data_IF_615868981042
#
_entry.id   IF_615868981042
#
_cell.length_a   1.000
_cell.length_b   1.000
_cell.length_c   1.000
_cell.angle_alpha   90.00
_cell.angle_beta   90.00
_cell.angle_gamma   90.00
#
_symmetry.space_group_name_H-M   'P 1'
#
loop_
_entity.id
_entity.type
_entity.pdbx_description
1 polymer ?
#
# COMPACT_ATOMS: atom_id res chain seq x y z
N UNK A 1 -27.61 -2.01 -3.17
CA UNK A 1 -27.25 -0.91 -3.27
C UNK A 1 -26.37 -0.98 -5.22
N UNK A 2 -24.97 -2.26 -4.40
CA UNK A 2 -24.25 -2.54 -5.42
C UNK A 2 -25.03 -2.57 -6.82
N UNK A 3 -25.72 -3.82 -7.10
CA UNK A 3 -26.83 -3.98 -8.07
C UNK A 3 -27.27 -3.15 -8.90
N UNK A 4 -27.91 -1.99 -8.08
CA UNK A 4 -28.11 -0.76 -8.86
C UNK A 4 -26.61 -0.20 -9.33
N UNK A 5 -25.74 -0.28 -9.25
CA UNK A 5 -24.69 0.44 -9.54
C UNK A 5 -24.18 -0.18 -10.48
N UNK A 6 -23.96 -1.59 -10.61
CA UNK A 6 -23.12 -2.72 -11.46
C UNK A 6 -24.45 -2.96 -12.74
N UNK A 7 -25.81 -2.44 -12.69
CA UNK A 7 -26.61 -2.40 -14.22
C UNK A 7 -26.55 -0.96 -14.57
N UNK A 8 -25.84 0.14 -14.61
CA UNK A 8 -25.75 1.37 -14.95
C UNK A 8 -24.47 1.55 -15.22
N UNK A 9 -23.46 1.00 -14.38
CA UNK A 9 -21.99 1.63 -14.87
C UNK A 9 -21.17 0.16 -15.00
N UNK A 10 -20.56 0.34 -16.32
CA UNK A 10 -19.30 -0.97 -16.46
C UNK A 10 -18.24 -0.87 -15.23
N UNK A 11 -17.98 0.36 -14.96
CA UNK A 11 -16.87 0.68 -14.47
C UNK A 11 -17.27 2.23 -13.47
N UNK A 12 -16.69 2.47 -12.24
CA UNK A 12 -16.51 3.62 -11.22
C UNK A 12 -15.26 3.79 -11.22
N UNK A 13 -14.75 5.29 -11.26
CA UNK A 13 -13.53 5.93 -11.28
C UNK A 13 -13.46 5.90 -10.05
N UNK A 14 -14.04 6.82 -9.35
CA UNK A 14 -14.16 7.12 -7.33
C UNK A 14 -15.03 5.85 -6.67
N UNK A 15 -14.71 5.54 -5.41
CA UNK A 15 -15.91 4.54 -4.93
C UNK A 15 -15.42 4.80 -3.38
N UNK A 16 -16.43 5.09 -2.70
CA UNK A 16 -16.01 5.30 -1.20
C UNK A 16 -16.88 4.68 -0.35
N UNK A 17 -16.95 3.72 0.18
CA UNK A 17 -17.65 2.71 1.13
C UNK A 17 -17.52 2.50 2.72
N UNK A 18 -18.02 4.14 3.36
CA UNK A 18 -18.47 4.31 4.74
C UNK A 18 -19.42 3.03 5.62
N UNK A 19 -19.20 1.88 5.34
CA UNK A 19 -20.44 1.38 6.43
C UNK A 19 -19.80 0.94 7.78
N UNK A 20 -20.28 0.78 8.85
CA UNK A 20 -19.97 0.70 10.35
C UNK A 20 -20.05 -0.87 10.71
N UNK A 21 -21.28 -1.72 9.42
CA UNK A 21 -21.91 -3.23 9.38
C UNK A 21 -21.88 -3.38 7.78
N UNK A 22 -21.42 -4.37 7.42
CA UNK A 22 -21.46 -4.66 6.12
C UNK A 22 -21.81 -6.32 6.19
N UNK A 23 -22.63 -6.91 5.38
CA UNK A 23 -22.55 -8.25 5.55
C UNK A 23 -21.30 -8.66 4.35
N UNK A 24 -20.76 -9.97 4.62
CA UNK A 24 -19.84 -10.73 3.93
C UNK A 24 -20.39 -10.77 2.28
N UNK A 25 -21.62 -11.44 2.07
CA UNK A 25 -22.04 -11.42 0.90
C UNK A 25 -22.75 -10.12 0.09
N UNK A 26 -22.85 -8.98 0.33
CA UNK A 26 -22.76 -7.81 -0.36
C UNK A 26 -21.16 -7.35 -0.49
N UNK A 27 -20.28 -7.57 0.58
CA UNK A 27 -19.23 -7.08 -0.11
C UNK A 27 -18.51 -7.77 -0.62
N UNK A 28 -18.87 -9.22 -1.16
CA UNK A 28 -18.36 -9.93 -2.41
C UNK A 28 -19.30 -9.98 -3.41
N UNK A 29 -20.61 -9.37 -3.46
CA UNK A 29 -20.94 -9.16 -4.52
C UNK A 29 -20.69 -7.94 -5.17
N UNK A 30 -19.94 -6.60 -4.37
CA UNK A 30 -19.08 -5.86 -4.40
C UNK A 30 -17.79 -5.85 -5.31
N UNK A 31 -16.94 -6.77 -4.81
CA UNK A 31 -15.84 -6.81 -5.20
C UNK A 31 -15.54 -7.95 -6.60
N UNK A 32 -17.14 -8.31 -6.97
CA UNK A 32 -17.24 -9.45 -8.12
C UNK A 32 -17.35 -8.32 -9.15
N UNK A 33 -18.57 -7.59 -8.63
CA UNK A 33 -19.43 -6.74 -10.01
C UNK A 33 -19.15 -5.63 -9.98
N UNK A 34 -18.17 -4.96 -9.02
CA UNK A 34 -18.02 -3.13 -9.43
C UNK A 34 -16.60 -3.12 -9.62
N UNK A 35 -16.32 -2.69 -10.72
CA UNK A 35 -14.33 -2.65 -11.44
C UNK A 35 -14.54 -1.21 -10.57
N UNK A 36 -13.79 -0.64 -9.93
CA UNK A 36 -12.90 0.83 -9.67
C UNK A 36 -11.55 1.07 -10.40
N UNK A 37 -11.28 1.88 -10.83
CA UNK A 37 -9.98 2.15 -11.65
C UNK A 37 -9.08 3.12 -10.76
N UNK A 38 -9.40 4.51 -10.19
CA UNK A 38 -8.62 4.89 -10.18
C UNK A 38 -8.71 5.05 -8.40
N UNK A 39 -9.51 5.51 -7.74
CA UNK A 39 -9.45 5.07 -6.04
C UNK A 39 -10.38 4.42 -5.27
N UNK A 40 -10.30 3.45 -4.45
CA UNK A 40 -11.09 2.64 -3.29
C UNK A 40 -10.74 3.22 -2.17
N UNK A 41 -11.92 3.47 -1.65
CA UNK A 41 -11.94 3.88 -0.52
C UNK A 41 -12.55 3.35 0.36
N UNK A 42 -12.51 2.58 1.54
CA UNK A 42 -13.45 1.72 2.29
C UNK A 42 -13.00 2.21 3.94
N UNK A 43 -14.60 1.99 4.17
CA UNK A 43 -13.82 1.42 5.98
C UNK A 43 -15.17 1.26 6.05
N UNK A 44 -15.07 -0.39 6.12
CA UNK A 44 -16.14 -1.67 6.13
C UNK A 44 -15.85 -2.27 7.75
N UNK A 45 -16.81 -3.09 8.08
CA UNK A 45 -16.79 -4.08 9.31
C UNK A 45 -17.34 -4.85 8.51
N UNK A 46 -16.60 -6.11 7.66
CA UNK A 46 -17.63 -7.25 7.69
C UNK A 46 -17.31 -8.55 8.44
N UNK A 47 -17.74 -9.57 8.62
CA UNK A 47 -17.06 -10.43 9.61
C UNK A 47 -15.65 -10.87 9.77
N UNK A 48 -15.49 -11.36 11.20
CA UNK A 48 -14.04 -11.71 11.62
C UNK A 48 -13.25 -12.33 10.40
N UNK A 49 -14.14 -13.78 9.76
CA UNK A 49 -13.40 -14.56 9.24
C UNK A 49 -13.91 -14.45 7.60
N UNK A 50 -14.41 -12.82 7.69
CA UNK A 50 -14.23 -12.22 6.08
C UNK A 50 -13.15 -12.29 5.57
N UNK A 51 -12.73 -12.86 4.05
CA UNK A 51 -11.68 -12.96 3.48
C UNK A 51 -11.84 -12.64 1.69
N UNK A 52 -11.84 -11.49 1.09
CA UNK A 52 -12.05 -10.92 0.27
C UNK A 52 -11.35 -11.80 -1.00
N UNK A 53 -11.97 -12.60 -1.87
CA UNK A 53 -11.65 -13.21 -3.24
C UNK A 53 -11.80 -12.20 -4.48
N UNK A 54 -10.77 -11.90 -4.86
CA UNK A 54 -11.13 -10.38 -5.90
C UNK A 54 -9.54 -10.14 -6.33
N UNK A 55 -9.40 -9.39 -7.38
CA UNK A 55 -8.39 -9.07 -8.42
C UNK A 55 -9.05 -8.04 -9.17
N UNK A 56 -7.98 -6.74 -8.58
CA UNK A 56 -8.52 -5.50 -9.09
C UNK A 56 -7.28 -4.39 -9.68
N UNK A 57 -7.61 -3.97 -10.66
CA UNK A 57 -6.38 -3.05 -11.63
C UNK A 57 -6.53 -2.06 -11.08
N UNK A 58 -6.73 -1.06 -10.18
CA UNK A 58 -6.77 0.56 -9.88
C UNK A 58 -5.60 0.78 -9.47
N UNK A 59 -5.56 2.25 -9.21
CA UNK A 59 -4.83 3.12 -8.95
C UNK A 59 -4.03 3.31 -7.34
N UNK A 60 -5.55 3.79 -6.57
CA UNK A 60 -5.40 4.10 -5.08
C UNK A 60 -5.65 3.01 -4.69
N UNK A 61 -5.76 2.62 -3.10
CA UNK A 61 -6.56 1.73 -2.46
C UNK A 61 -5.86 2.45 -1.02
N UNK A 62 -7.41 3.12 -0.58
CA UNK A 62 -7.36 3.67 0.80
C UNK A 62 -8.59 2.92 2.10
N UNK A 63 -7.59 2.64 2.56
CA UNK A 63 -8.36 1.41 3.29
C UNK A 63 -8.69 1.38 4.99
N UNK A 64 -9.66 1.89 5.89
CA UNK A 64 -9.58 1.52 7.45
C UNK A 64 -10.03 0.14 7.71
N UNK A 65 -9.76 -0.12 8.66
CA UNK A 65 -10.34 -1.35 9.63
C UNK A 65 -10.23 -2.13 9.09
N UNK A 66 -8.90 -2.53 8.50
CA UNK A 66 -8.56 -3.48 7.62
C UNK A 66 -8.17 -4.94 7.89
N UNK A 67 -8.59 -5.34 9.06
CA UNK A 67 -8.02 -6.69 9.72
C UNK A 67 -8.52 -8.12 8.80
N UNK A 68 -9.97 -7.46 7.62
CA UNK A 68 -10.10 -8.59 6.88
C UNK A 68 -9.12 -8.87 5.86
N UNK A 69 -7.88 -7.99 5.42
CA UNK A 69 -6.91 -8.08 4.69
C UNK A 69 -5.91 -9.01 5.26
N UNK A 70 -5.11 -9.97 3.87
CA UNK A 70 -3.97 -10.71 4.55
C UNK A 70 -3.31 -10.40 3.16
N UNK A 71 -1.62 -10.84 3.91
CA UNK A 71 -0.48 -10.22 2.46
C UNK A 71 -0.97 -11.02 1.18
N UNK A 72 -1.63 -12.06 1.26
CA UNK A 72 -1.66 -12.95 -0.13
C UNK A 72 -2.50 -11.48 -0.87
N UNK A 73 -3.60 -10.67 -0.36
CA UNK A 73 -4.30 -9.74 -1.05
C UNK A 73 -3.33 -8.22 -1.70
N UNK A 74 -2.43 -7.97 -1.18
CA UNK A 74 -1.50 -7.61 -1.96
C UNK A 74 -1.16 -7.89 -3.28
N UNK A 75 -1.27 -9.08 -3.67
CA UNK A 75 -1.23 -9.29 -5.33
C UNK A 75 -1.62 -9.95 -6.17
N UNK A 76 -3.15 -9.49 -5.85
CA UNK A 76 -4.54 -9.79 -6.35
C UNK A 76 -4.67 -8.49 -6.47
N UNK A 77 -4.19 -7.13 -5.60
CA UNK A 77 -4.95 -5.68 -6.03
C UNK A 77 -3.27 -4.84 -6.73
N UNK A 78 -3.69 -5.14 -7.96
CA UNK A 78 -2.38 -4.16 -8.64
C UNK A 78 -2.41 -2.79 -8.88
N UNK A 79 -2.04 -1.83 -7.98
CA UNK A 79 -1.86 -0.57 -7.70
C UNK A 79 -0.98 -0.09 -7.48
N UNK A 80 -1.03 1.42 -7.67
CA UNK A 80 -0.13 2.61 -7.85
C UNK A 80 0.49 3.04 -6.08
N UNK A 81 -1.03 3.28 -5.24
CA UNK A 81 -1.10 3.55 -3.96
C UNK A 81 -1.63 2.64 -3.13
N UNK A 82 -0.99 2.12 -2.50
CA UNK A 82 -1.63 1.48 -1.37
C UNK A 82 -1.33 2.43 0.27
N UNK A 83 -3.01 2.37 0.85
CA UNK A 83 -2.82 3.05 2.03
C UNK A 83 -3.84 2.34 3.23
N UNK A 84 -3.02 1.45 3.96
CA UNK A 84 -4.22 0.88 4.89
C UNK A 84 -3.83 0.86 6.24
N UNK A 85 -5.29 0.96 6.77
CA UNK A 85 -4.63 1.24 8.44
C UNK A 85 -5.24 -0.19 9.29
N UNK A 86 -5.43 -0.40 10.73
CA UNK A 86 -5.61 -1.72 11.47
C UNK A 86 -5.24 -3.17 10.69
N UNK A 87 -4.43 -3.02 10.28
CA UNK A 87 -3.85 -4.41 9.62
C UNK A 87 -3.57 -5.33 10.43
N UNK A 88 -3.75 -6.69 10.27
CA UNK A 88 -2.94 -8.03 10.80
C UNK A 88 -1.49 -7.90 10.37
N UNK A 89 -0.87 -7.27 9.72
CA UNK A 89 0.38 -7.43 9.14
C UNK A 89 1.61 -7.25 9.76
N UNK A 90 2.54 -8.10 10.09
CA UNK A 90 3.49 -8.01 10.89
C UNK A 90 4.38 -7.71 10.11
N UNK A 91 5.88 -7.72 10.98
CA UNK A 91 6.91 -6.95 10.22
C UNK A 91 7.56 -8.17 9.00
N UNK A 92 7.10 -9.50 8.93
CA UNK A 92 7.83 -10.75 8.04
C UNK A 92 6.62 -10.69 7.28
N UNK A 93 5.45 -9.84 7.49
CA UNK A 93 4.43 -9.90 6.19
C UNK A 93 4.64 -8.80 5.00
N UNK A 94 5.80 -7.48 5.62
CA UNK A 94 6.11 -6.19 5.04
C UNK A 94 7.48 -6.99 4.06
N UNK A 95 8.09 -7.59 4.96
CA UNK A 95 9.94 -7.93 4.55
C UNK A 95 9.15 -8.41 3.07
N UNK A 96 8.70 -10.00 3.28
CA UNK A 96 7.83 -9.95 2.10
C UNK A 96 7.04 -9.90 0.89
N UNK A 97 6.54 -8.89 1.08
CA UNK A 97 5.87 -7.80 0.01
C UNK A 97 6.98 -7.05 -0.25
N UNK A 98 8.48 -6.31 0.47
CA UNK A 98 9.27 -5.69 0.07
C UNK A 98 9.98 -7.21 -0.92
N UNK A 99 11.01 -7.81 -0.82
CA UNK A 99 10.99 -8.73 -1.38
C UNK A 99 10.61 -9.52 -2.87
N UNK A 100 9.05 -9.52 -3.36
CA UNK A 100 8.12 -9.53 -3.89
C UNK A 100 8.22 -8.27 -5.14
N UNK A 101 8.12 -7.01 -4.01
CA UNK A 101 8.35 -5.77 -5.17
C UNK A 101 10.33 -5.90 -5.36
N UNK A 102 11.49 -6.03 -4.81
CA UNK A 102 12.20 -6.10 -4.86
C UNK A 102 12.60 -7.47 -5.82
N UNK A 103 12.44 -8.60 -6.10
CA UNK A 103 12.07 -9.72 -7.55
C UNK A 103 11.51 -9.41 -8.42
N UNK A 104 10.99 -8.08 -8.33
CA UNK A 104 9.89 -8.39 -9.55
C UNK A 104 8.75 -9.20 -9.92
N UNK A 105 8.22 -10.38 -8.77
CA UNK A 105 7.03 -10.98 -8.42
C UNK A 105 5.47 -10.25 -8.26
N UNK A 106 6.16 -9.35 -7.65
CA UNK A 106 5.03 -8.30 -6.79
C UNK A 106 4.50 -6.77 -7.26
N UNK A 107 3.77 -6.42 -6.89
CA UNK A 107 3.73 -4.66 -6.57
C UNK A 107 4.08 -4.24 -7.70
N UNK A 108 3.91 -4.46 -8.98
CA UNK A 108 4.97 -3.72 -9.92
C UNK A 108 4.87 -2.52 -10.43
N UNK A 109 3.83 -1.95 -9.96
CA UNK A 109 2.90 -0.51 -10.52
C UNK A 109 3.22 0.37 -9.23
N UNK A 110 3.51 -0.20 -8.34
CA UNK A 110 3.79 0.86 -6.69
C UNK A 110 4.98 1.71 -6.96
N UNK A 111 4.13 2.79 -6.31
CA UNK A 111 4.83 4.53 -6.13
C UNK A 111 5.03 4.60 -5.20
N UNK A 112 3.79 3.87 -3.94
CA UNK A 112 3.33 4.46 -2.58
C UNK A 112 2.78 3.26 -1.85
N UNK A 113 3.69 2.94 -0.86
CA UNK A 113 2.85 2.25 0.52
C UNK A 113 2.70 2.59 1.44
N UNK A 114 1.45 2.50 2.55
CA UNK A 114 1.75 3.13 3.57
C UNK A 114 0.93 2.07 4.59
N UNK A 115 1.27 1.97 5.41
CA UNK A 115 0.83 1.13 6.48
C UNK A 115 0.68 0.92 8.19
N UNK A 116 -0.21 0.57 9.07
CA UNK A 116 -0.48 0.58 9.71
C UNK A 116 -0.73 -0.75 10.30
N UNK A 117 -0.14 -1.72 10.76
CA UNK A 117 -0.35 -3.32 11.60
C UNK A 117 -0.46 -3.48 12.76
N UNK A 118 -0.01 -4.94 13.04
CA UNK A 118 0.62 -5.24 14.05
C UNK A 118 1.66 -4.92 14.74
N UNK A 119 2.14 -3.60 15.19
CA UNK A 119 3.16 -2.72 15.72
C UNK A 119 4.57 -3.32 14.65
N UNK A 120 4.27 -2.75 13.71
CA UNK A 120 5.24 -2.50 12.56
C UNK A 120 6.44 -1.77 12.85
N UNK A 121 7.85 -2.12 12.97
CA UNK A 121 9.03 -1.90 13.26
C UNK A 121 9.78 -1.69 11.91
N UNK A 122 10.12 -0.19 11.21
CA UNK A 122 10.66 -0.03 10.23
C UNK A 122 12.44 -0.36 10.18
N UNK A 123 13.10 -0.11 11.36
CA UNK A 123 14.22 -1.21 11.93
C UNK A 123 14.28 -2.30 11.52
N UNK A 124 13.52 -3.00 12.18
CA UNK A 124 13.16 -4.67 11.75
C UNK A 124 12.84 -4.72 10.93
N UNK A 125 12.21 -4.26 9.66
CA UNK A 125 11.94 -4.33 8.82
C UNK A 125 12.91 -4.43 7.48
N UNK A 126 14.07 -3.54 7.55
CA UNK A 126 14.88 -3.15 6.75
C UNK A 126 15.84 -4.05 7.16
N UNK A 127 16.12 -3.96 7.90
CA UNK A 127 17.12 -4.94 8.48
C UNK A 127 17.56 -6.66 7.88
N UNK A 128 15.93 -6.74 7.61
CA UNK A 128 16.21 -8.10 6.86
C UNK A 128 15.76 -8.30 5.23
N UNK A 129 15.92 -6.95 4.67
CA UNK A 129 16.26 -6.91 3.10
C UNK A 129 17.47 -6.30 2.53
N UNK A 130 18.16 -6.51 1.56
CA UNK A 130 19.41 -5.55 0.78
C UNK A 130 19.14 -4.19 0.54
N UNK A 131 19.40 -3.45 1.05
CA UNK A 131 19.25 -2.04 1.61
C UNK A 131 20.73 -1.30 1.22
N UNK A 132 20.84 -0.02 0.85
CA UNK A 132 21.96 1.35 0.88
C UNK A 132 21.22 1.91 2.46
N UNK A 133 21.74 2.26 3.46
CA UNK A 133 21.29 3.66 4.37
C UNK A 133 21.84 4.85 3.87
N UNK A 134 20.68 6.05 4.12
CA UNK A 134 20.84 6.90 3.57
C UNK A 134 20.92 8.15 4.88
N UNK A 135 21.35 8.57 4.71
CA UNK A 135 21.56 9.95 5.53
C UNK A 135 20.38 10.78 5.07
N UNK A 136 20.03 11.94 6.09
CA UNK A 136 19.00 12.85 5.97
C UNK A 136 19.38 14.09 4.18
N UNK A 137 20.84 14.18 4.11
CA UNK A 137 21.06 15.01 3.44
C UNK A 137 21.09 14.19 1.93
N UNK A 138 21.45 13.03 2.07
CA UNK A 138 20.92 12.00 0.65
C UNK A 138 19.56 11.73 0.12
N UNK A 139 18.86 11.58 1.66
CA UNK A 139 16.99 11.56 1.20
C UNK A 139 16.51 12.86 0.78
N UNK A 140 17.07 13.98 1.58
CA UNK A 140 16.87 15.48 0.92
C UNK A 140 16.74 15.58 -0.71
N UNK A 141 17.41 15.08 -1.17
CA UNK A 141 18.20 15.67 -2.59
C UNK A 141 17.36 14.22 -3.40
N UNK A 142 17.26 12.94 -3.34
CA UNK A 142 16.60 12.07 -3.80
C UNK A 142 15.01 12.26 -3.82
N UNK A 143 13.94 12.92 -3.40
CA UNK A 143 12.76 12.94 -3.51
C UNK A 143 11.88 14.12 -3.27
N UNK A 144 11.18 14.39 -3.90
CA UNK A 144 9.90 15.54 -3.99
C UNK A 144 8.45 15.06 -3.06
N UNK A 145 8.92 13.35 -2.88
CA UNK A 145 7.52 12.85 -2.16
C UNK A 145 8.16 12.21 -0.80
N UNK A 146 9.47 12.23 -0.30
CA UNK A 146 9.56 11.75 0.84
C UNK A 146 9.67 13.17 2.09
N UNK A 147 8.98 13.72 2.75
CA UNK A 147 8.94 15.38 3.63
C UNK A 147 10.22 15.02 3.89
N UNK A 148 11.07 15.95 3.98
CA UNK A 148 12.64 16.01 4.21
C UNK A 148 12.37 16.50 5.76
N UNK A 149 11.62 17.06 5.97
CA UNK A 149 11.45 17.85 7.30
C UNK A 149 10.98 16.41 8.39
N UNK A 150 10.68 15.33 8.05
CA UNK A 150 10.16 14.46 9.41
C UNK A 150 11.32 12.98 9.17
N UNK A 151 11.81 13.05 8.07
CA UNK A 151 12.80 11.26 7.90
C UNK A 151 14.75 12.34 8.90
N UNK A 152 15.41 11.48 9.38
CA UNK A 152 16.65 11.42 9.94
C UNK A 152 17.29 11.04 8.97
N UNK A 153 16.88 10.55 7.52
CA UNK A 153 17.88 9.03 6.59
C UNK A 153 17.13 8.14 6.19
N UNK A 154 17.27 7.33 5.96
CA UNK A 154 16.46 6.16 5.41
C UNK A 154 17.09 5.00 4.83
N UNK A 155 16.78 3.69 4.42
CA UNK A 155 17.01 2.62 3.68
C UNK A 155 16.59 2.75 2.20
N UNK A 156 17.38 3.06 1.20
CA UNK A 156 16.89 2.54 -0.31
C UNK A 156 17.16 0.89 -0.89
N UNK A 157 16.22 0.75 -1.13
CA UNK A 157 16.31 -0.50 -1.61
C UNK A 157 16.15 -1.00 -3.82
N UNK A 158 16.60 -1.53 -3.81
CA UNK A 158 16.64 -1.67 -5.61
C UNK A 158 15.38 -3.27 -5.94
N UNK A 159 14.76 -2.95 -6.96
CA UNK A 159 14.16 -3.75 -7.28
C UNK A 159 15.21 -4.72 -9.09
N UNK A 160 15.50 -5.72 -9.65
CA UNK A 160 15.96 -6.23 -10.20
C UNK A 160 15.93 -5.73 -11.89
N UNK A 161 15.26 -4.74 -11.87
CA UNK A 161 15.28 -3.58 -13.39
C UNK A 161 15.66 -2.56 -13.07
N UNK A 162 16.24 -2.27 -11.74
CA UNK A 162 17.06 -1.06 -11.64
C UNK A 162 16.21 0.27 -10.64
N UNK A 163 14.66 -0.03 -10.75
CA UNK A 163 13.67 0.50 -9.71
C UNK A 163 14.29 0.82 -8.68
N UNK A 164 14.04 1.90 -7.93
CA UNK A 164 14.45 1.94 -6.55
C UNK A 164 13.53 2.57 -6.09
N UNK A 165 13.34 2.26 -4.53
CA UNK A 165 12.43 2.92 -3.45
C UNK A 165 13.10 3.41 -2.26
N UNK A 166 12.62 4.19 -1.26
CA UNK A 166 13.21 4.21 0.18
C UNK A 166 11.60 4.34 0.49
N UNK A 167 12.80 3.55 2.31
CA UNK A 167 11.90 3.77 3.50
C UNK A 167 12.78 4.62 4.47
N UNK A 168 11.73 5.64 4.36
CA UNK A 168 11.79 6.64 5.74
C UNK A 168 12.58 6.26 7.08
N UNK A 169 13.15 6.80 7.62
CA UNK A 169 13.40 6.84 9.03
C UNK A 169 12.83 7.98 9.83
N UNK A 170 12.10 7.76 10.40
CA UNK A 170 11.03 8.95 10.84
C UNK A 170 11.56 9.26 12.15
N UNK A 171 11.77 11.07 12.38
CA UNK A 171 12.20 11.42 13.59
C UNK A 171 11.51 11.23 14.69
N UNK A 172 12.01 10.99 16.03
CA UNK A 172 11.07 10.96 17.57
C UNK A 172 10.44 12.21 17.45
N UNK A 173 9.40 11.87 17.79
CA UNK A 173 8.25 12.83 18.25
C UNK A 173 7.46 13.37 17.20
N UNK A 174 8.42 13.18 16.11
CA UNK A 174 7.36 13.16 14.77
C UNK A 174 5.42 12.45 14.79
N UNK A 175 5.09 13.47 14.04
CA UNK A 175 3.73 12.80 13.96
C UNK A 175 3.95 11.57 12.09
N UNK A 176 3.72 10.22 12.51
CA UNK A 176 3.98 9.01 11.90
C UNK A 176 2.29 8.85 11.14
N UNK A 177 1.82 9.41 10.18
CA UNK A 177 0.68 9.25 9.10
C UNK A 177 0.42 7.31 9.33
N UNK A 178 1.66 6.64 9.42
CA UNK A 178 1.65 5.35 9.07
C UNK A 178 2.83 4.78 10.28
N UNK A 179 2.72 3.65 10.14
CA UNK A 179 4.01 2.81 10.76
C UNK A 179 4.61 2.17 9.82
N UNK A 180 4.34 1.79 8.95
CA UNK A 180 5.43 1.66 7.41
C UNK A 180 5.17 2.40 6.52
N UNK A 181 6.22 3.13 5.69
CA UNK A 181 6.02 3.71 4.06
C UNK A 181 7.03 3.14 3.46
N UNK A 182 6.61 3.74 2.46
CA UNK A 182 7.40 3.23 0.79
C UNK A 182 7.28 3.86 -0.06
N UNK A 183 8.50 4.57 -0.56
CA UNK A 183 8.17 5.25 -1.64
C UNK A 183 9.11 4.97 -2.71
N UNK A 184 8.50 4.61 -3.98
CA UNK A 184 9.28 4.35 -5.30
C UNK A 184 9.74 5.82 -5.96
N UNK A 185 10.85 5.78 -6.07
CA UNK A 185 11.90 6.82 -6.95
C UNK A 185 10.82 6.68 -8.21
N UNK A 186 10.35 7.81 -9.27
CA UNK A 186 10.13 7.87 -10.10
C UNK A 186 11.82 7.65 -11.06
N UNK A 187 12.04 6.78 -12.26
CA UNK A 187 12.81 6.90 -13.33
C UNK A 187 13.08 8.19 -13.68
N UNK A 188 14.04 8.80 -13.42
CA UNK A 188 14.83 10.11 -13.91
C UNK A 188 13.86 10.41 -15.26
N UNK A 189 12.94 11.63 -15.85
CA UNK A 189 12.67 11.28 -16.61
C UNK A 189 14.41 11.13 -18.18
N UNK A 190 14.73 10.29 -18.61
CA UNK A 190 14.76 10.54 -20.09
C UNK A 190 14.40 11.46 -20.39
N UNK A 191 14.74 12.53 -20.44
CA UNK A 191 14.58 13.61 -21.84
C UNK A 191 15.84 13.39 -22.54
N UNK A 192 14.88 12.72 -23.65
CA UNK A 192 15.59 12.64 -25.17
C UNK A 192 15.73 14.33 -25.59
#
# INVERSE_FOLDING_TARGET
MFNWISTRQKSVKKFDLLLNHIKDSDLNYFFENIKVTDTLEMNVLPSLEYRPQCCQQLDTIDCQNVFWWRVEHFLMFDCRKIMLEDTHLTNDNIVWLLECWMDGSGLKRLQKMAINGNNLNRNVIVRKVKHILLDREAISAMSESVIPEIADGGAMIEREDGVKAIIPFILPGRMVFRQFELYVLDKPNQQE
#
